data_IF_530102913154
#
_entry.id   IF_530102913154
#
_cell.length_a   1.000
_cell.length_b   1.000
_cell.length_c   1.000
_cell.angle_alpha   90.00
_cell.angle_beta   90.00
_cell.angle_gamma   90.00
#
_symmetry.space_group_name_H-M   'P 1'
#
loop_
_entity.id
_entity.type
_entity.pdbx_description
1 polymer ?
#
# COMPACT_ATOMS: atom_id res chain seq x y z
N UNK A 1 14.35 65.39 41.45
CA UNK A 1 14.58 64.00 41.47
C UNK A 1 13.79 63.30 40.62
N UNK A 2 14.62 62.11 40.06
CA UNK A 2 14.30 61.19 39.59
C UNK A 2 13.36 60.97 38.22
N UNK A 3 13.82 60.85 36.73
CA UNK A 3 14.11 59.88 36.17
C UNK A 3 12.92 58.65 36.49
N UNK A 4 12.07 58.55 34.98
CA UNK A 4 11.93 57.45 34.28
C UNK A 4 11.49 57.87 32.75
N UNK A 5 12.03 58.02 31.98
CA UNK A 5 11.61 57.56 30.44
C UNK A 5 11.09 55.93 30.45
N UNK A 6 9.88 55.54 30.01
CA UNK A 6 9.51 54.69 29.31
C UNK A 6 9.57 54.47 27.78
N UNK A 7 10.52 53.58 27.24
CA UNK A 7 9.86 53.40 26.21
C UNK A 7 8.89 52.62 25.46
N UNK A 8 7.90 52.62 24.53
CA UNK A 8 7.17 51.80 24.24
C UNK A 8 7.42 51.32 22.97
N UNK A 9 8.32 50.70 23.26
CA UNK A 9 9.16 49.70 21.72
C UNK A 9 8.20 48.75 21.53
N UNK A 10 7.79 48.80 20.25
CA UNK A 10 7.05 48.19 19.44
C UNK A 10 6.97 46.23 19.79
N UNK A 11 5.83 46.17 20.31
CA UNK A 11 5.60 44.44 19.92
C UNK A 11 4.53 44.20 19.36
N UNK A 12 4.92 44.15 17.97
CA UNK A 12 3.40 43.48 17.23
C UNK A 12 4.12 42.88 15.41
N UNK A 13 5.45 42.35 15.43
CA UNK A 13 5.69 41.95 14.91
C UNK A 13 6.88 40.52 14.98
N UNK A 14 5.68 39.77 15.11
CA UNK A 14 6.37 37.98 14.95
C UNK A 14 4.85 36.94 14.96
N UNK A 15 3.85 37.01 13.84
CA UNK A 15 2.65 36.04 13.79
C UNK A 15 2.81 35.62 12.05
N UNK A 16 4.23 35.36 11.83
CA UNK A 16 3.99 34.85 10.71
C UNK A 16 4.87 33.87 10.25
N UNK A 17 5.67 33.04 11.30
CA UNK A 17 5.94 31.75 10.88
C UNK A 17 5.62 29.99 11.35
N UNK A 18 4.07 29.95 10.88
CA UNK A 18 3.87 28.85 10.69
C UNK A 18 3.11 28.28 9.44
N UNK A 19 3.22 28.71 8.24
CA UNK A 19 3.26 27.96 6.78
C UNK A 19 4.15 27.18 6.80
N UNK A 20 4.24 26.01 7.32
CA UNK A 20 4.86 24.29 7.07
C UNK A 20 5.03 24.41 5.53
N UNK A 21 5.06 24.57 4.90
CA UNK A 21 5.96 24.37 3.78
C UNK A 21 5.53 23.00 3.34
N UNK A 22 4.06 22.35 2.64
CA UNK A 22 4.19 21.06 2.33
C UNK A 22 5.38 20.35 1.49
N UNK A 23 5.58 19.11 2.09
CA UNK A 23 6.93 18.25 1.95
C UNK A 23 6.46 18.58 0.26
N UNK A 24 7.40 18.44 -0.67
CA UNK A 24 6.67 18.12 -2.17
C UNK A 24 6.75 16.47 -2.17
N UNK A 25 6.14 16.00 -3.31
CA UNK A 25 6.02 14.75 -3.38
C UNK A 25 7.21 14.02 -3.98
N UNK A 26 8.04 13.04 -3.14
CA UNK A 26 8.56 12.37 -3.81
C UNK A 26 8.15 11.81 -5.22
N UNK A 27 9.04 11.29 -6.71
CA UNK A 27 8.38 10.61 -7.78
C UNK A 27 8.95 9.31 -7.49
N UNK A 28 8.15 8.14 -7.23
CA UNK A 28 9.16 6.83 -6.89
C UNK A 28 9.33 5.99 -8.54
N UNK A 29 8.01 6.62 -9.76
CA UNK A 29 8.15 6.28 -11.27
C UNK A 29 8.64 7.20 -11.74
N UNK A 30 10.21 7.27 -12.49
CA UNK A 30 10.58 8.30 -12.60
C UNK A 30 9.95 8.94 -14.34
N UNK A 31 8.80 8.31 -14.56
CA UNK A 31 8.77 8.84 -16.25
C UNK A 31 9.63 8.14 -17.01
N UNK A 32 10.26 7.34 -17.17
CA UNK A 32 11.40 6.96 -18.06
C UNK A 32 11.49 5.56 -17.98
N UNK A 33 11.79 4.98 -17.05
CA UNK A 33 12.15 2.97 -16.69
C UNK A 33 11.90 3.27 -15.70
N UNK A 34 12.09 2.04 -15.01
CA UNK A 34 12.26 1.02 -13.62
C UNK A 34 13.35 1.10 -13.10
N UNK A 35 14.01 2.09 -12.96
CA UNK A 35 15.46 2.53 -11.99
C UNK A 35 15.29 3.49 -11.05
N UNK A 36 15.57 2.50 -9.78
CA UNK A 36 15.52 2.53 -8.39
C UNK A 36 14.26 1.36 -7.93
N UNK A 37 13.76 0.64 -9.03
CA UNK A 37 13.26 -0.67 -8.77
C UNK A 37 13.73 -1.78 -8.42
N UNK A 38 13.19 -3.02 -8.24
CA UNK A 38 14.08 -4.66 -8.28
C UNK A 38 12.33 -5.09 -8.80
N UNK A 39 13.02 -6.13 -9.78
CA UNK A 39 11.89 -6.84 -10.48
C UNK A 39 11.86 -8.44 -9.93
N UNK A 40 10.70 -9.13 -9.88
CA UNK A 40 11.17 -10.41 -9.63
C UNK A 40 10.18 -11.56 -10.32
N UNK A 41 9.94 -12.65 -11.01
CA UNK A 41 9.10 -12.94 -11.52
C UNK A 41 8.88 -14.61 -10.41
N UNK A 42 7.42 -14.46 -10.11
CA UNK A 42 7.12 -15.35 -9.34
C UNK A 42 6.46 -16.74 -9.75
N UNK A 43 5.33 -17.09 -9.30
CA UNK A 43 5.04 -18.59 -9.67
C UNK A 43 3.89 -18.50 -11.06
N UNK A 44 3.99 -18.99 -11.47
CA UNK A 44 3.13 -19.45 -13.23
C UNK A 44 1.96 -19.06 -13.02
N UNK A 45 0.87 -18.34 -13.42
CA UNK A 45 -0.93 -18.54 -13.87
C UNK A 45 -1.11 -19.95 -14.26
N UNK A 46 -1.98 -20.33 -13.47
CA UNK A 46 -2.68 -21.51 -13.81
C UNK A 46 -3.10 -21.64 -14.71
N UNK A 47 -2.61 -22.62 -15.87
CA UNK A 47 -3.51 -22.54 -17.13
C UNK A 47 -2.40 -21.86 -18.12
N UNK A 48 -1.26 -21.33 -17.78
CA UNK A 48 -0.50 -20.70 -18.70
C UNK A 48 1.13 -20.90 -18.19
N UNK A 49 1.10 -21.83 -17.32
CA UNK A 49 2.52 -22.28 -17.51
C UNK A 49 3.58 -21.80 -18.39
N UNK A 50 3.16 -22.08 -19.90
CA UNK A 50 3.58 -21.95 -20.88
C UNK A 50 4.56 -20.51 -20.63
N UNK A 51 3.43 -19.71 -20.47
CA UNK A 51 4.23 -17.93 -20.46
C UNK A 51 5.46 -18.00 -19.89
N UNK A 52 5.37 -18.64 -18.55
CA UNK A 52 6.02 -18.60 -17.33
C UNK A 52 7.40 -18.81 -17.67
N UNK A 53 7.39 -20.12 -18.60
CA UNK A 53 8.49 -20.48 -19.03
C UNK A 53 9.46 -19.83 -19.96
N UNK A 54 8.70 -18.99 -20.79
CA UNK A 54 9.68 -17.83 -21.83
C UNK A 54 9.36 -16.75 -20.93
N UNK A 55 8.98 -16.04 -19.43
CA UNK A 55 8.73 -15.09 -19.07
C UNK A 55 10.61 -14.34 -19.01
N UNK A 56 10.40 -13.16 -19.04
CA UNK A 56 11.36 -12.27 -18.52
C UNK A 56 10.86 -11.05 -17.36
N UNK A 57 11.46 -10.36 -16.89
CA UNK A 57 11.34 -9.27 -16.03
C UNK A 57 11.27 -8.02 -16.67
N UNK A 58 11.56 -8.09 -18.03
CA UNK A 58 11.29 -6.73 -19.01
C UNK A 58 10.02 -6.90 -19.82
N UNK A 59 9.75 -7.89 -19.83
CA UNK A 59 8.35 -8.18 -20.88
C UNK A 59 7.48 -7.92 -19.91
N UNK A 60 7.80 -9.14 -18.98
CA UNK A 60 6.33 -8.31 -17.59
C UNK A 60 5.99 -7.05 -17.05
N UNK A 61 7.39 -6.17 -16.50
CA UNK A 61 7.18 -4.82 -16.34
C UNK A 61 8.11 -4.13 -17.76
N UNK A 62 7.14 -3.21 -17.89
CA UNK A 62 8.00 -2.34 -19.06
C UNK A 62 7.32 -0.97 -18.60
N UNK A 63 7.75 0.01 -19.43
CA UNK A 63 7.09 1.28 -19.34
C UNK A 63 6.73 1.07 -21.01
N UNK A 64 5.70 1.89 -21.02
CA UNK A 64 4.28 2.01 -22.51
C UNK A 64 3.77 3.67 -22.83
N UNK A 65 3.72 3.75 -23.66
CA UNK A 65 3.19 5.54 -23.47
C UNK A 65 1.61 5.28 -24.00
N UNK A 66 0.40 5.71 -23.45
CA UNK A 66 -0.73 5.36 -23.29
C UNK A 66 -1.18 7.08 -23.34
N UNK A 67 -1.70 7.50 -24.62
CA UNK A 67 -2.71 9.56 -24.21
C UNK A 67 -1.51 10.09 -23.79
N UNK A 68 -0.22 10.27 -24.13
CA UNK A 68 0.94 11.18 -23.87
C UNK A 68 1.86 10.83 -22.51
N UNK A 69 0.98 9.87 -21.85
CA UNK A 69 1.78 9.58 -20.57
C UNK A 69 2.03 8.42 -20.87
N UNK A 70 3.68 7.89 -19.85
CA UNK A 70 4.48 6.87 -19.55
C UNK A 70 3.88 6.25 -18.26
N UNK A 71 3.71 4.88 -18.11
CA UNK A 71 2.89 4.22 -17.57
C UNK A 71 4.09 3.30 -17.00
N UNK A 72 3.55 2.23 -15.96
CA UNK A 72 3.97 1.24 -15.54
C UNK A 72 3.23 -0.25 -16.37
N UNK A 73 3.64 -0.49 -17.25
CA UNK A 73 2.70 -1.99 -18.08
C UNK A 73 2.95 -3.31 -17.18
N UNK A 74 2.21 -3.94 -16.12
CA UNK A 74 2.37 -5.17 -16.02
C UNK A 74 1.47 -6.08 -16.92
N UNK A 75 2.25 -7.26 -17.58
CA UNK A 75 1.63 -7.70 -18.27
C UNK A 75 0.13 -8.79 -17.82
N UNK A 76 1.20 -9.27 -16.30
CA UNK A 76 -0.03 -10.35 -15.64
C UNK A 76 0.07 -11.68 -16.42
N UNK A 77 0.98 -12.11 -17.25
CA UNK A 77 1.40 -13.46 -18.05
C UNK A 77 1.77 -13.97 -16.92
N UNK A 78 2.46 -13.54 -15.46
CA UNK A 78 3.40 -14.36 -15.29
C UNK A 78 2.69 -13.91 -13.34
N UNK A 79 2.92 -14.51 -12.26
CA UNK A 79 2.95 -13.54 -11.23
C UNK A 79 4.21 -13.01 -10.90
N UNK A 80 4.51 -11.99 -10.50
CA UNK A 80 5.52 -10.67 -10.43
C UNK A 80 5.55 -9.62 -9.10
N UNK A 81 6.61 -9.23 -8.66
CA UNK A 81 6.95 -8.47 -7.82
C UNK A 81 7.68 -7.13 -8.38
N UNK A 82 7.20 -5.56 -8.12
CA UNK A 82 8.11 -4.83 -8.13
C UNK A 82 8.12 -3.78 -7.09
N UNK A 83 9.29 -3.93 -6.20
CA UNK A 83 9.56 -3.06 -5.20
C UNK A 83 10.84 -2.42 -5.36
N UNK A 84 10.27 -1.01 -4.85
CA UNK A 84 11.35 -0.18 -4.66
C UNK A 84 12.66 -0.37 -3.95
N UNK A 85 13.81 -0.03 -4.21
CA UNK A 85 15.03 -0.40 -3.35
C UNK A 85 15.40 -0.19 -2.13
N UNK A 86 14.74 1.51 -1.70
CA UNK A 86 14.42 2.01 -0.71
C UNK A 86 13.32 1.95 -0.16
N UNK A 87 13.77 1.71 1.07
CA UNK A 87 12.55 1.66 2.53
C UNK A 87 11.96 2.59 3.18
N UNK A 88 10.59 2.60 3.22
CA UNK A 88 9.59 3.41 4.03
C UNK A 88 8.83 3.47 5.21
N UNK A 89 9.14 4.16 6.44
CA UNK A 89 8.24 4.00 7.40
C UNK A 89 7.18 5.08 7.57
N UNK A 90 7.54 6.28 7.70
CA UNK A 90 6.02 7.47 7.59
C UNK A 90 6.07 8.16 6.44
N UNK A 91 4.58 7.30 6.26
CA UNK A 91 4.85 8.03 4.69
C UNK A 91 2.91 8.37 4.16
N UNK A 92 2.60 9.39 3.02
CA UNK A 92 1.30 9.15 1.95
C UNK A 92 2.33 9.03 0.85
N UNK A 93 1.74 7.95 0.35
CA UNK A 93 1.95 6.99 -1.16
C UNK A 93 0.62 6.98 -1.52
N UNK A 94 0.87 7.57 -2.93
CA UNK A 94 -0.04 7.73 -3.93
C UNK A 94 -0.23 6.69 -4.89
N UNK A 95 -0.80 5.81 -5.39
CA UNK A 95 -0.71 5.41 -6.88
C UNK A 95 -2.28 5.28 -7.23
N UNK A 96 -1.93 5.38 -8.57
CA UNK A 96 -2.59 5.60 -9.54
C UNK A 96 -2.84 4.37 -10.77
N UNK A 97 -4.06 3.69 -10.73
CA UNK A 97 -3.78 2.15 -11.67
C UNK A 97 -4.77 1.92 -12.45
N UNK A 98 -5.20 1.33 -13.67
CA UNK A 98 -6.15 1.08 -13.99
C UNK A 98 -6.18 -0.46 -14.91
N UNK A 99 -7.33 -1.44 -14.76
CA UNK A 99 -6.87 -2.89 -15.10
C UNK A 99 -6.90 -2.43 -16.81
N UNK A 100 -5.73 -3.23 -17.48
CA UNK A 100 -5.73 -3.85 -18.84
C UNK A 100 -7.22 -4.31 -19.61
N UNK A 101 -7.14 -4.93 -20.48
CA UNK A 101 -7.74 -5.87 -21.43
C UNK A 101 -7.51 -7.19 -20.88
N UNK A 102 -6.23 -7.58 -21.02
CA UNK A 102 -5.67 -8.48 -21.31
C UNK A 102 -6.13 -9.91 -19.61
N UNK A 103 -6.76 -10.47 -19.31
CA UNK A 103 -6.66 -10.96 -18.16
C UNK A 103 -6.30 -12.45 -18.37
N UNK A 104 -5.35 -13.20 -17.84
CA UNK A 104 -5.00 -14.80 -17.42
C UNK A 104 -6.17 -15.22 -16.91
N UNK A 105 -6.40 -14.97 -15.54
CA UNK A 105 -6.84 -15.54 -14.62
C UNK A 105 -7.95 -14.56 -14.02
N UNK A 106 -7.57 -13.64 -13.01
CA UNK A 106 -8.47 -12.97 -12.26
C UNK A 106 -7.94 -11.47 -12.59
N UNK A 107 -8.63 -10.25 -12.73
CA UNK A 107 -8.03 -9.28 -12.46
C UNK A 107 -7.37 -8.67 -10.52
N UNK A 108 -6.15 -9.14 -10.74
CA UNK A 108 -5.81 -9.12 -8.98
C UNK A 108 -4.40 -8.89 -9.34
N UNK A 109 -3.87 -7.58 -8.07
CA UNK A 109 -3.17 -7.01 -7.68
C UNK A 109 -2.52 -6.83 -6.39
N UNK A 110 -1.60 -6.55 -6.00
CA UNK A 110 -1.71 -5.50 -4.54
C UNK A 110 -0.94 -3.86 -4.45
N UNK A 111 -0.67 -3.83 -3.36
CA UNK A 111 0.04 -2.42 -2.74
C UNK A 111 0.65 -3.10 -1.70
N UNK A 112 1.72 -3.59 -1.78
CA UNK A 112 2.65 -4.84 -0.60
C UNK A 112 3.16 -3.55 0.12
N UNK A 113 3.22 -3.12 0.84
CA UNK A 113 4.10 -2.26 1.89
C UNK A 113 4.79 -2.96 3.30
N UNK A 114 5.16 -1.83 3.89
CA UNK A 114 6.51 -2.80 4.88
C UNK A 114 6.95 -3.93 4.69
N UNK A 115 7.14 -4.02 3.20
CA UNK A 115 7.62 -5.41 3.07
C UNK A 115 9.12 -5.70 3.58
N UNK A 116 9.73 -7.27 4.02
CA UNK A 116 10.63 -7.58 4.35
C UNK A 116 10.88 -8.91 4.17
N UNK A 117 12.22 -9.36 3.89
CA UNK A 117 12.55 -10.65 3.53
C UNK A 117 13.12 -11.11 1.93
N UNK A 118 13.42 -12.42 1.82
CA UNK A 118 13.56 -12.29 0.36
C UNK A 118 12.20 -12.32 -0.60
N UNK A 119 12.46 -12.15 -1.54
CA UNK A 119 11.03 -12.39 -2.81
C UNK A 119 11.24 -13.95 -3.01
N UNK A 120 9.67 -13.83 -3.08
CA UNK A 120 9.32 -15.54 -3.07
C UNK A 120 8.84 -16.07 -1.64
N UNK A 121 8.93 -15.64 -0.56
CA UNK A 121 8.74 -15.99 0.87
C UNK A 121 7.31 -15.81 0.95
N UNK A 122 6.14 -14.93 0.07
CA UNK A 122 4.75 -15.11 0.65
C UNK A 122 4.71 -15.64 -0.95
N UNK A 123 4.07 -16.96 -0.84
CA UNK A 123 2.76 -17.47 -2.32
C UNK A 123 4.04 -17.86 -3.01
N UNK A 124 5.34 -18.01 -2.73
CA UNK A 124 6.30 -18.02 -4.24
C UNK A 124 6.67 -16.76 -5.26
N UNK A 125 6.03 -15.49 -5.05
CA UNK A 125 5.78 -14.19 -5.27
C UNK A 125 6.28 -13.14 -4.40
N UNK A 126 6.02 -13.05 -3.71
CA UNK A 126 6.16 -11.81 -2.69
C UNK A 126 7.25 -11.85 -1.82
N UNK A 127 7.77 -10.74 -1.43
CA UNK A 127 8.19 -10.64 -0.30
C UNK A 127 7.46 -10.88 1.25
N UNK A 128 7.55 -10.85 2.20
CA UNK A 128 6.62 -10.84 3.48
C UNK A 128 5.85 -9.53 3.64
N UNK A 129 4.92 -9.08 3.59
CA UNK A 129 4.18 -8.44 3.54
C UNK A 129 2.96 -7.98 4.31
N UNK A 130 2.23 -6.43 4.23
CA UNK A 130 0.86 -6.33 4.84
C UNK A 130 0.83 -5.99 3.20
N UNK A 131 -0.64 -6.11 2.71
CA UNK A 131 -1.17 -6.20 1.16
C UNK A 131 -2.40 -5.05 1.59
N UNK A 132 -2.23 -3.80 0.78
CA UNK A 132 -3.19 -3.28 0.43
C UNK A 132 -4.05 -3.92 -0.97
N UNK A 133 -5.01 -4.74 -1.08
CA UNK A 133 -5.73 -5.36 -1.81
C UNK A 133 -5.99 -4.80 -3.26
N UNK A 134 -5.84 -5.12 -4.41
CA UNK A 134 -6.43 -4.09 -5.74
C UNK A 134 -7.46 -5.29 -6.53
N UNK A 135 -7.13 -6.56 -6.24
CA UNK A 135 -8.49 -7.21 -7.19
C UNK A 135 -9.52 -6.89 -7.31
N UNK A 136 -10.18 -6.95 -8.16
CA UNK A 136 -11.57 -6.70 -8.69
C UNK A 136 -12.51 -6.85 -7.01
N UNK A 137 -13.24 -5.68 -7.21
CA UNK A 137 -14.01 -6.01 -6.43
C UNK A 137 -13.64 -6.37 -4.52
N UNK A 138 -12.84 -6.12 -4.47
CA UNK A 138 -11.75 -6.39 -3.26
C UNK A 138 -10.83 -5.31 -3.12
N UNK A 139 -10.64 -4.04 -3.54
CA UNK A 139 -9.54 -3.07 -3.47
C UNK A 139 -9.45 -1.85 -2.46
N UNK A 140 -8.88 -2.56 -1.37
CA UNK A 140 -8.76 -2.35 -0.24
C UNK A 140 -8.50 -2.97 1.18
N UNK A 141 -9.02 -4.16 1.00
CA UNK A 141 -8.83 -5.49 1.91
C UNK A 141 -8.02 -5.52 2.35
N UNK A 142 -7.98 -5.61 3.44
CA UNK A 142 -6.30 -5.99 3.77
C UNK A 142 -5.93 -7.58 3.94
N UNK A 143 -4.86 -7.67 3.35
CA UNK A 143 -4.25 -9.34 3.67
C UNK A 143 -2.96 -9.13 3.93
N UNK A 144 -2.60 -9.98 5.09
CA UNK A 144 -1.38 -10.34 5.78
C UNK A 144 -0.91 -11.44 5.66
N UNK A 145 0.42 -11.21 4.81
CA UNK A 145 0.94 -12.17 4.28
C UNK A 145 1.66 -12.86 5.25
N UNK A 146 2.47 -14.25 5.71
CA UNK A 146 3.33 -14.71 6.17
C UNK A 146 2.63 -14.41 7.62
N UNK A 147 3.53 -14.02 8.38
CA UNK A 147 3.61 -13.82 9.49
C UNK A 147 3.50 -12.50 10.22
N UNK A 148 2.63 -11.83 9.63
CA UNK A 148 2.30 -10.38 9.71
C UNK A 148 1.07 -10.60 10.29
N UNK A 149 1.07 -9.27 11.26
CA UNK A 149 -0.07 -8.84 11.90
C UNK A 149 -0.56 -7.50 12.18
N UNK A 150 -1.98 -7.53 12.70
CA UNK A 150 -2.67 -6.41 12.93
C UNK A 150 -3.63 -6.31 13.74
N UNK A 151 -4.17 -5.22 14.07
CA UNK A 151 -5.52 -5.12 15.21
C UNK A 151 -6.09 -4.08 14.46
N UNK A 152 -7.44 -4.44 14.30
CA UNK A 152 -8.99 -3.75 13.30
C UNK A 152 -9.66 -3.48 13.91
N UNK A 153 -10.72 -2.89 13.67
CA UNK A 153 -12.11 -2.45 14.00
C UNK A 153 -12.89 -3.42 13.26
N UNK A 154 -13.77 -4.47 13.92
CA UNK A 154 -14.10 -5.08 12.81
C UNK A 154 -15.36 -5.67 13.18
N UNK A 155 -16.42 -5.69 12.74
CA UNK A 155 -17.67 -7.04 12.54
C UNK A 155 -17.34 -8.30 11.86
N UNK A 156 -17.88 -9.39 12.69
CA UNK A 156 -17.75 -11.08 11.86
C UNK A 156 -18.84 -10.92 11.15
N UNK A 157 -18.99 -11.71 10.14
CA UNK A 157 -19.97 -12.15 9.13
C UNK A 157 -20.00 -12.93 8.61
N UNK A 158 -21.06 -13.81 8.00
CA UNK A 158 -21.37 -15.34 7.91
C UNK A 158 -20.11 -15.21 6.30
N UNK A 159 -19.67 -14.50 5.94
CA UNK A 159 -18.54 -13.90 5.20
C UNK A 159 -16.97 -13.59 5.23
N UNK A 160 -16.71 -13.51 6.32
CA UNK A 160 -15.61 -12.98 7.08
C UNK A 160 -15.93 -11.72 7.61
N UNK A 161 -14.71 -11.40 8.31
CA UNK A 161 -14.81 -10.15 8.89
C UNK A 161 -14.72 -8.72 7.87
N UNK A 162 -15.28 -7.68 8.52
CA UNK A 162 -15.44 -6.88 7.43
C UNK A 162 -14.70 -5.57 8.47
N UNK A 163 -14.19 -4.57 7.73
CA UNK A 163 -13.59 -3.28 8.92
C UNK A 163 -15.71 -2.25 9.27
N UNK A 164 -15.18 -1.91 10.21
CA UNK A 164 -16.18 -1.02 10.60
C UNK A 164 -15.57 -0.41 11.14
N UNK A 165 -15.70 0.94 11.47
CA UNK A 165 -15.08 2.11 12.51
C UNK A 165 -15.68 2.08 14.47
N UNK A 166 -16.46 1.34 14.37
CA UNK A 166 -17.86 1.13 15.50
C UNK A 166 -17.43 -0.26 15.79
N UNK A 167 -16.72 -0.92 15.53
CA UNK A 167 -16.60 -2.75 15.72
C UNK A 167 -15.90 -2.84 16.85
N UNK A 168 -15.87 -4.55 17.12
CA UNK A 168 -14.71 -4.52 18.36
C UNK A 168 -13.28 -4.32 17.36
N UNK A 169 -12.39 -4.18 18.60
CA UNK A 169 -10.69 -4.01 18.07
C UNK A 169 -10.38 -5.64 18.25
N UNK A 170 -10.05 -6.18 16.51
CA UNK A 170 -9.64 -7.59 17.02
C UNK A 170 -8.08 -7.74 16.57
N UNK A 171 -7.74 -8.92 17.07
CA UNK A 171 -6.10 -8.97 16.23
C UNK A 171 -6.37 -9.83 14.71
N UNK A 172 -5.63 -9.71 13.78
CA UNK A 172 -5.62 -10.20 12.73
C UNK A 172 -4.05 -10.79 12.85
N UNK A 173 -4.19 -12.25 12.32
CA UNK A 173 -2.57 -12.87 11.62
C UNK A 173 -3.56 -14.07 11.33
N UNK A 174 -2.12 -14.85 10.82
CA UNK A 174 -2.47 -16.16 10.74
C UNK A 174 -2.73 -17.39 11.90
N UNK A 175 -2.56 -16.82 13.45
CA UNK A 175 -2.76 -17.10 14.47
C UNK A 175 -3.91 -16.69 15.00
N UNK A 176 -4.70 -15.73 14.70
CA UNK A 176 -5.67 -14.63 15.42
C UNK A 176 -7.23 -14.88 14.70
N UNK A 177 -7.62 -13.56 14.36
CA UNK A 177 -8.51 -14.01 13.39
C UNK A 177 -8.79 -14.09 11.50
N UNK A 178 -7.59 -14.72 11.42
CA UNK A 178 -7.28 -14.57 10.37
C UNK A 178 -6.38 -13.77 9.65
N UNK A 179 -6.24 -13.83 8.16
CA UNK A 179 -5.13 -13.08 7.35
C UNK A 179 -5.58 -11.73 6.84
N UNK A 180 -7.03 -11.82 6.37
CA UNK A 180 -7.83 -11.02 5.68
C UNK A 180 -9.09 -10.46 6.53
N UNK A 181 -9.00 -9.19 6.25
CA UNK A 181 -10.20 -8.42 6.69
C UNK A 181 -10.72 -7.57 5.57
N UNK A 182 -11.91 -7.14 5.63
CA UNK A 182 -12.40 -7.04 4.10
C UNK A 182 -13.07 -5.47 4.32
N UNK A 183 -12.83 -4.73 3.48
CA UNK A 183 -13.09 -3.45 3.71
C UNK A 183 -14.31 -2.98 3.93
N UNK A 184 -15.03 -1.88 4.53
CA UNK A 184 -16.10 -1.36 5.21
C UNK A 184 -17.02 -1.18 3.84
N UNK A 185 -16.67 -1.11 2.81
CA UNK A 185 -17.22 0.05 1.44
C UNK A 185 -16.86 -0.27 0.04
N UNK A 186 -17.28 -0.89 -0.90
CA UNK A 186 -16.51 -0.39 -1.93
C UNK A 186 -16.36 0.22 -2.85
N UNK A 187 -15.18 1.24 -3.15
CA UNK A 187 -15.12 2.37 -3.54
C UNK A 187 -14.58 2.36 -4.81
N UNK A 188 -14.06 1.32 -5.39
CA UNK A 188 -13.53 0.70 -7.21
C UNK A 188 -14.26 1.62 -7.85
N UNK A 189 -13.57 2.29 -8.62
CA UNK A 189 -14.89 2.80 -9.94
C UNK A 189 -15.06 1.51 -11.19
N UNK A 190 -15.16 1.75 -11.97
CA UNK A 190 -15.74 0.82 -13.33
C UNK A 190 -14.89 0.22 -13.82
N UNK A 191 -14.56 -0.95 -14.40
CA UNK A 191 -13.99 -1.46 -14.47
C UNK A 191 -12.96 -0.86 -16.10
N UNK A 192 -12.25 -0.45 -16.05
CA UNK A 192 -11.03 0.04 -17.32
C UNK A 192 -11.57 1.73 -17.00
N UNK A 193 -12.13 2.23 -15.72
CA UNK A 193 -11.67 3.77 -15.28
C UNK A 193 -10.27 3.07 -14.38
N UNK A 194 -9.16 4.65 -14.16
CA UNK A 194 -8.66 4.93 -13.15
C UNK A 194 -8.96 4.91 -11.98
N UNK A 195 -7.95 4.52 -11.00
CA UNK A 195 -8.59 4.07 -9.35
C UNK A 195 -7.36 5.13 -8.79
N UNK A 196 -7.70 5.62 -7.68
CA UNK A 196 -6.84 6.61 -6.61
C UNK A 196 -6.62 5.55 -5.43
N UNK A 197 -5.78 5.69 -5.39
CA UNK A 197 -4.86 4.10 -3.79
C UNK A 197 -4.69 5.57 -3.09
N UNK A 198 -4.45 5.93 -1.71
CA UNK A 198 -3.84 6.83 -0.98
C UNK A 198 -3.96 5.63 0.17
N UNK A 199 -2.31 5.46 0.62
CA UNK A 199 -1.75 4.92 1.55
C UNK A 199 -1.18 5.70 2.43
N UNK A 200 -1.75 5.56 3.74
CA UNK A 200 -1.19 6.30 4.59
C UNK A 200 -0.47 5.39 5.96
N UNK A 201 0.95 5.50 6.14
CA UNK A 201 1.31 4.79 7.14
C UNK A 201 2.28 5.55 8.05
N UNK A 202 1.39 5.55 9.55
CA UNK A 202 2.23 6.65 10.51
C UNK A 202 2.49 5.65 12.07
N UNK A 203 3.65 5.34 11.86
CA UNK A 203 4.42 4.34 13.04
C UNK A 203 3.94 3.12 12.47
N UNK A 204 2.87 2.48 13.51
CA UNK A 204 2.42 1.43 13.36
C UNK A 204 0.62 1.24 13.31
N UNK A 205 0.24 2.57 12.21
CA UNK A 205 -0.92 2.40 11.48
C UNK A 205 -0.75 2.50 10.06
N UNK A 206 -1.92 1.97 9.55
CA UNK A 206 -1.94 2.40 8.01
C UNK A 206 -3.32 2.48 8.17
N UNK A 207 -3.72 3.17 6.92
CA UNK A 207 -4.96 3.57 6.34
C UNK A 207 -5.06 3.65 4.93
N UNK A 208 -6.05 2.51 4.33
CA UNK A 208 -6.34 2.35 3.02
C UNK A 208 -7.50 3.73 2.62
N UNK A 209 -7.11 4.56 1.44
CA UNK A 209 -7.98 4.75 0.93
C UNK A 209 -8.17 4.94 -0.42
N UNK A 210 -9.45 4.48 -0.99
CA UNK A 210 -9.70 4.10 -2.19
C UNK A 210 -11.11 5.17 -2.56
N UNK A 211 -10.28 5.94 -3.65
CA UNK A 211 -10.84 7.03 -4.60
C UNK A 211 -11.55 8.14 -3.64
N UNK A 212 -10.99 8.54 -2.49
CA UNK A 212 -11.17 9.50 -1.73
C UNK A 212 -11.91 8.85 -0.47
N UNK A 213 -12.44 7.64 -0.83
CA UNK A 213 -12.96 7.34 0.78
C UNK A 213 -12.27 6.63 1.50
N UNK A 214 -11.89 6.69 3.03
CA UNK A 214 -11.22 6.12 3.90
C UNK A 214 -12.19 4.46 3.89
N UNK A 215 -11.19 3.35 3.62
CA UNK A 215 -12.28 1.94 3.48
C UNK A 215 -11.80 0.92 4.76
N UNK A 216 -9.95 1.17 5.38
CA UNK A 216 -9.76 0.55 6.03
C UNK A 216 -8.48 0.78 6.95
N UNK A 217 -8.74 1.07 8.16
CA UNK A 217 -7.98 0.64 9.50
C UNK A 217 -7.34 0.27 9.83
N UNK A 218 -5.79 0.00 9.64
CA UNK A 218 -5.20 -1.16 10.61
C UNK A 218 -4.35 -0.84 11.98
N UNK A 219 -4.05 -0.46 12.89
CA UNK A 219 -3.06 -0.32 13.99
C UNK A 219 -2.69 -1.73 13.84
N UNK A 220 -1.63 -0.87 15.35
CA UNK A 220 -0.77 -2.10 15.84
C UNK A 220 0.14 -2.71 14.71
N UNK A 221 0.23 -2.68 13.80
CA UNK A 221 1.10 -3.40 12.60
C UNK A 221 2.45 -4.10 13.19
N UNK A 222 2.94 -5.08 12.88
CA UNK A 222 3.68 -6.14 13.17
C UNK A 222 4.06 -7.34 12.52
N UNK A 223 5.19 -7.96 13.56
CA UNK A 223 4.78 -9.83 13.14
C UNK A 223 4.61 -10.18 14.39
N UNK A 224 4.29 -11.66 14.00
CA UNK A 224 4.18 -12.96 15.08
C UNK A 224 5.11 -13.35 14.99
N UNK A 225 6.31 -13.71 16.08
CA UNK A 225 7.11 -14.16 16.56
C UNK A 225 7.10 -14.95 17.88
N UNK A 226 7.25 -16.06 17.75
CA UNK A 226 7.42 -17.02 19.25
C UNK A 226 6.22 -16.42 20.15
N UNK A 227 5.04 -16.32 19.31
CA UNK A 227 3.75 -16.12 20.12
C UNK A 227 3.68 -14.70 20.35
N UNK A 228 4.68 -13.94 20.05
CA UNK A 228 5.01 -12.44 20.93
C UNK A 228 4.64 -11.24 19.54
N UNK A 229 3.72 -10.57 19.45
CA UNK A 229 4.03 -9.45 18.61
C UNK A 229 5.56 -8.36 18.03
N UNK A 230 5.65 -8.43 17.23
CA UNK A 230 7.38 -7.57 16.98
C UNK A 230 6.47 -6.62 16.37
N UNK A 231 7.04 -5.15 16.36
CA UNK A 231 6.59 -3.92 15.60
C UNK A 231 7.28 -4.18 14.55
N UNK A 232 6.24 -3.62 13.47
CA UNK A 232 6.50 -3.25 11.95
C UNK A 232 5.67 -2.20 11.47
N UNK A 233 6.98 -0.92 11.39
CA UNK A 233 6.66 0.17 11.10
C UNK A 233 7.32 0.76 9.59
N UNK A 234 7.94 0.30 9.14
CA UNK A 234 8.74 0.22 7.79
C UNK A 234 9.03 -0.72 7.39
N UNK A 235 9.14 -0.37 5.75
CA UNK A 235 10.18 -1.71 4.74
C UNK A 235 10.30 -1.24 3.42
#
# INVERSE_FOLDING_TARGET
MKKYLLLFIASFFFAFYSCKTEKPWQQLFNGENLDGWETYLGTPITGFEDLAETATTDRVFSVVEQDGEKLIRITGEVNGSLATRDTFANYHLQLVFKWGADVYSNRNSGLLYHSFGEFGKALGTWMVNIECQLMQGRVGDTYLMNNTYCETAAVETDRGFYYDPNGEVLPFSEEHSGKVINRMVDAENPTGEWNTIDLYCVGRTSVHVVNGKTVMVNNNTGTVEDGKIIPLSSG
#
